data_IF_509733357901
#
_entry.id   IF_509733357901
#
_cell.length_a   1.000
_cell.length_b   1.000
_cell.length_c   1.000
_cell.angle_alpha   90.00
_cell.angle_beta   90.00
_cell.angle_gamma   90.00
#
_symmetry.space_group_name_H-M   'P 1'
#
loop_
_entity.id
_entity.type
_entity.pdbx_description
1 polymer ?
#
# COMPACT_ATOMS: atom_id res chain seq x y z
N UNK A 1 -14.04 12.00 7.00
CA UNK A 1 -13.73 11.51 5.97
C UNK A 1 -14.16 9.99 6.12
N UNK A 2 -13.38 8.92 6.70
CA UNK A 2 -14.12 7.53 6.58
C UNK A 2 -15.66 7.49 6.29
N UNK A 3 -16.09 8.17 7.57
CA UNK A 3 -18.24 8.15 7.38
C UNK A 3 -18.55 8.58 5.82
N UNK A 4 -18.15 9.57 5.48
CA UNK A 4 -18.24 10.25 3.83
C UNK A 4 -18.28 8.38 2.39
N UNK A 5 -17.08 7.53 3.43
CA UNK A 5 -16.86 6.70 2.24
C UNK A 5 -17.67 5.50 2.56
N UNK A 6 -18.26 5.47 3.48
CA UNK A 6 -19.82 4.50 3.11
C UNK A 6 -20.83 4.82 3.10
N UNK A 7 -20.81 5.91 2.66
CA UNK A 7 -22.20 6.26 1.40
C UNK A 7 -21.82 6.30 0.02
N UNK A 8 -20.24 6.23 -0.17
CA UNK A 8 -20.24 5.98 -1.95
C UNK A 8 -20.33 4.81 -2.47
N UNK A 9 -19.98 3.31 -1.14
CA UNK A 9 -19.92 2.39 -2.10
C UNK A 9 -20.45 1.24 -1.09
N UNK A 10 -21.31 0.21 -1.42
CA UNK A 10 -21.99 -0.95 -0.54
C UNK A 10 -21.30 -1.91 -0.79
N UNK A 11 -19.62 -2.00 -1.36
CA UNK A 11 -19.05 -3.03 -1.27
C UNK A 11 -17.73 -2.46 -0.49
N UNK A 12 -17.35 -2.67 0.74
CA UNK A 12 -16.51 -2.56 1.56
C UNK A 12 -15.25 -2.60 0.94
N UNK A 13 -14.06 -1.54 0.79
CA UNK A 13 -13.29 -1.22 0.18
C UNK A 13 -11.99 -2.93 0.44
N UNK A 14 -12.47 -3.16 1.49
CA UNK A 14 -11.53 -4.10 2.13
C UNK A 14 -12.94 -5.00 2.77
N UNK A 15 -12.61 -6.52 2.16
CA UNK A 15 -13.25 -6.90 3.26
C UNK A 15 -12.29 -8.16 3.99
N UNK A 16 -12.21 -7.71 5.36
CA UNK A 16 -11.42 -8.24 6.40
C UNK A 16 -11.83 -9.64 6.59
N UNK A 17 -13.19 -10.51 6.25
CA UNK A 17 -13.44 -11.63 6.55
C UNK A 17 -12.75 -12.35 5.59
N UNK A 18 -13.00 -12.28 4.09
CA UNK A 18 -12.09 -12.83 3.01
C UNK A 18 -10.69 -12.75 3.12
N UNK A 19 -10.22 -11.26 4.00
CA UNK A 19 -8.19 -11.60 3.88
C UNK A 19 -8.08 -12.54 5.56
N UNK A 20 -8.92 -12.84 6.23
CA UNK A 20 -8.46 -13.30 6.99
C UNK A 20 -8.51 -15.03 6.96
N UNK A 21 -9.68 -15.41 5.97
CA UNK A 21 -9.88 -16.27 5.13
C UNK A 21 -8.76 -17.14 4.40
N UNK A 22 -7.92 -16.17 3.82
CA UNK A 22 -6.81 -16.10 3.11
C UNK A 22 -5.60 -16.59 3.68
N UNK A 23 -5.89 -16.85 4.69
CA UNK A 23 -4.80 -17.11 5.36
C UNK A 23 -4.45 -18.69 5.43
N UNK A 24 -2.74 -19.03 5.24
CA UNK A 24 -1.66 -18.16 4.58
C UNK A 24 -2.38 -17.45 3.80
N UNK A 25 -0.83 -16.29 3.84
CA UNK A 25 -1.16 -15.75 2.59
C UNK A 25 0.03 -16.37 1.47
N UNK A 26 -0.20 -16.25 -0.18
CA UNK A 26 0.38 -17.14 -0.42
C UNK A 26 1.73 -16.62 -1.02
N UNK A 27 2.95 -17.43 -1.11
CA UNK A 27 4.52 -16.56 -1.82
C UNK A 27 3.96 -15.68 -3.15
N UNK A 28 4.93 -14.96 -2.91
CA UNK A 28 4.88 -14.19 -4.18
C UNK A 28 5.21 -14.79 -5.20
N UNK A 29 4.25 -14.47 -6.22
CA UNK A 29 4.58 -15.24 -7.58
C UNK A 29 6.11 -14.64 -8.12
N UNK A 30 6.25 -15.79 -9.26
CA UNK A 30 7.56 -15.15 -9.78
C UNK A 30 7.44 -14.53 -10.97
N UNK A 31 7.41 -13.20 -10.89
CA UNK A 31 7.30 -11.94 -11.32
C UNK A 31 8.48 -12.02 -13.03
N UNK A 32 8.58 -11.66 -14.06
CA UNK A 32 9.06 -11.39 -14.99
C UNK A 32 9.61 -9.50 -15.20
N UNK A 33 9.23 -9.16 -14.06
CA UNK A 33 9.22 -7.92 -13.78
C UNK A 33 10.17 -7.44 -12.04
N UNK A 34 11.13 -6.61 -12.64
CA UNK A 34 11.58 -5.97 -11.13
C UNK A 34 10.82 -5.19 -10.61
N UNK A 35 10.74 -5.36 -8.95
CA UNK A 35 9.66 -5.27 -8.25
C UNK A 35 10.22 -4.21 -7.26
N UNK A 36 9.87 -2.94 -7.23
CA UNK A 36 10.45 -1.49 -6.36
C UNK A 36 9.43 -1.18 -5.35
N UNK A 37 9.64 -1.26 -3.99
CA UNK A 37 8.52 -0.75 -3.34
C UNK A 37 8.84 0.18 -2.31
N UNK A 38 8.39 1.56 -2.44
CA UNK A 38 8.36 2.69 -2.02
C UNK A 38 7.13 3.13 -1.24
N UNK A 39 7.46 3.80 0.29
CA UNK A 39 6.89 4.76 1.13
C UNK A 39 7.19 5.66 1.44
N UNK A 40 6.16 6.59 2.77
CA UNK A 40 7.44 7.67 3.04
C UNK A 40 6.64 7.09 5.06
N UNK A 41 7.79 7.90 5.30
CA UNK A 41 7.96 7.45 7.19
C UNK A 41 7.25 8.03 7.78
N UNK A 42 6.18 9.03 7.70
CA UNK A 42 5.04 9.48 8.36
C UNK A 42 3.88 9.20 7.96
N UNK A 43 3.12 7.82 6.99
CA UNK A 43 2.33 7.47 6.96
C UNK A 43 0.91 6.55 7.45
N UNK A 44 0.34 7.30 7.97
CA UNK A 44 -1.12 7.06 8.89
C UNK A 44 -1.29 5.89 8.07
N UNK A 45 -1.93 5.18 6.96
CA UNK A 45 -1.99 4.52 6.41
C UNK A 45 -1.68 2.95 6.10
N UNK A 46 -0.56 2.81 5.77
CA UNK A 46 0.60 2.03 5.59
C UNK A 46 1.48 2.92 6.51
N UNK A 47 2.04 1.98 7.55
CA UNK A 47 3.17 2.37 8.31
C UNK A 47 4.33 2.07 7.84
N UNK A 48 5.42 1.94 9.00
CA UNK A 48 6.35 1.37 8.40
C UNK A 48 6.88 0.05 8.33
N UNK A 49 6.15 -0.25 9.20
CA UNK A 49 5.74 -2.16 8.94
C UNK A 49 5.34 -2.63 7.96
N UNK A 50 4.47 -2.11 7.60
CA UNK A 50 3.54 -2.63 6.43
C UNK A 50 4.63 -2.40 5.09
N UNK A 51 5.30 -1.46 5.39
CA UNK A 51 6.26 -1.30 3.98
C UNK A 51 7.33 -2.41 3.94
N UNK A 52 7.89 -2.66 4.98
CA UNK A 52 8.64 -3.79 5.43
C UNK A 52 8.41 -5.07 5.05
N UNK A 53 6.94 -5.29 5.52
CA UNK A 53 6.36 -7.30 5.14
C UNK A 53 6.34 -7.04 3.66
N UNK A 54 5.92 -5.76 2.87
CA UNK A 54 5.73 -5.59 1.41
C UNK A 54 7.27 -6.37 0.82
N UNK A 55 7.87 -5.50 1.32
CA UNK A 55 9.05 -5.43 0.61
C UNK A 55 9.88 -6.91 1.02
N UNK A 56 9.88 -7.66 2.11
CA UNK A 56 9.79 -9.04 2.67
C UNK A 56 8.87 -9.67 1.84
N UNK A 57 8.12 -9.41 1.33
CA UNK A 57 6.88 -10.21 0.64
C UNK A 57 7.72 -10.57 -1.09
N UNK A 58 8.07 -9.54 -1.37
CA UNK A 58 8.55 -9.48 -2.99
C UNK A 58 10.41 -9.93 -2.59
N UNK A 59 11.04 -10.23 -1.35
CA UNK A 59 12.65 -10.26 -1.66
C UNK A 59 13.30 -9.26 -1.58
N UNK A 60 13.08 -8.04 -2.04
CA UNK A 60 13.44 -6.93 -1.84
C UNK A 60 13.91 -5.93 -0.92
N UNK A 61 14.54 -4.71 -1.07
CA UNK A 61 14.96 -3.89 -0.27
C UNK A 61 13.61 -2.33 -0.11
N UNK A 62 13.02 -2.08 0.95
CA UNK A 62 12.38 -1.30 0.80
C UNK A 62 12.97 0.17 0.58
N UNK A 63 12.17 1.50 -0.12
CA UNK A 63 12.99 3.18 0.12
C UNK A 63 11.25 3.45 1.05
N UNK A 64 11.97 4.31 2.07
CA UNK A 64 11.55 4.74 2.94
C UNK A 64 11.78 6.60 2.71
N UNK A 65 10.57 7.51 2.02
CA UNK A 65 11.04 8.83 1.67
C UNK A 65 10.62 9.54 3.27
N UNK A 66 11.10 10.59 3.54
CA UNK A 66 11.18 11.62 4.51
C UNK A 66 9.83 12.63 3.74
N UNK A 67 9.40 13.49 4.51
CA UNK A 67 8.87 14.47 4.31
C UNK A 67 7.68 14.31 3.15
N UNK A 68 7.05 13.07 2.77
CA UNK A 68 6.05 12.94 2.08
C UNK A 68 4.95 12.27 2.43
N UNK A 69 3.77 12.79 1.71
CA UNK A 69 2.58 12.38 2.22
C UNK A 69 1.77 11.04 2.08
N UNK A 70 1.01 10.38 2.52
CA UNK A 70 0.28 8.58 2.09
C UNK A 70 0.12 8.70 0.28
N UNK A 71 -0.48 9.72 -0.43
CA UNK A 71 -0.55 9.76 -1.63
C UNK A 71 1.09 10.86 -2.31
N UNK A 72 1.50 9.82 -2.55
CA UNK A 72 2.92 10.49 -3.09
C UNK A 72 2.58 10.86 -4.52
N UNK A 73 2.69 12.32 -4.67
CA UNK A 73 2.31 12.40 -5.82
C UNK A 73 3.65 12.33 -7.05
N UNK A 74 4.04 11.08 -7.83
CA UNK A 74 5.38 10.93 -8.19
C UNK A 74 5.53 11.41 -9.51
N UNK A 75 3.93 12.32 -10.68
CA UNK A 75 4.70 12.81 -11.65
C UNK A 75 4.68 13.85 -11.43
N UNK A 76 5.53 14.42 -12.79
CA UNK A 76 5.11 16.07 -12.85
C UNK A 76 4.02 16.63 -12.73
N UNK A 77 3.66 18.26 -12.40
CA UNK A 77 2.74 18.60 -12.50
C UNK A 77 1.54 18.23 -11.90
N UNK A 78 1.49 17.11 -11.12
CA UNK A 78 0.55 16.57 -10.45
C UNK A 78 -0.03 17.50 -9.91
N UNK A 79 0.01 18.99 -9.44
CA UNK A 79 -0.85 19.55 -8.51
C UNK A 79 -1.69 20.43 -9.99
N UNK A 80 -1.39 20.14 -11.12
CA UNK A 80 -2.13 20.48 -12.22
C UNK A 80 -3.33 19.97 -12.77
N UNK A 81 -3.76 18.66 -12.05
CA UNK A 81 -5.14 17.72 -12.16
C UNK A 81 -6.08 17.99 -11.23
#
# INVERSE_FOLDING_TARGET
>A
YQELMKESSRMPLFDLRKLNASLPVPSAPNLPLEVFVLGANNDFIVDAEGLKETAEFYGVSPVCVEGVAHDMMLDTSWDKG
#
